data_IF_654787120518
#
_entry.id   IF_654787120518
#
_cell.length_a   1.000
_cell.length_b   1.000
_cell.length_c   1.000
_cell.angle_alpha   90.00
_cell.angle_beta   90.00
_cell.angle_gamma   90.00
#
_symmetry.space_group_name_H-M   'P 1'
#
loop_
_entity.id
_entity.type
_entity.pdbx_description
1 polymer ?
#
# COMPACT_ATOMS: atom_id res chain seq x y z
N UNK A 1 4.59 -0.89 -18.81
CA UNK A 1 4.87 -0.93 -17.32
C UNK A 1 3.96 -1.80 -17.00
N UNK A 2 2.74 -1.56 -16.43
CA UNK A 2 1.52 -2.26 -15.99
C UNK A 2 1.55 -3.22 -16.78
N UNK A 3 1.59 -3.80 -17.86
CA UNK A 3 1.74 -5.30 -18.38
C UNK A 3 3.09 -5.76 -17.69
N UNK A 4 4.05 -5.57 -17.07
CA UNK A 4 4.69 -6.26 -16.81
C UNK A 4 4.68 -6.64 -15.15
N UNK A 5 4.35 -5.58 -14.41
CA UNK A 5 2.93 -5.75 -13.24
C UNK A 5 2.18 -7.30 -12.58
N UNK A 6 1.26 -6.79 -13.67
CA UNK A 6 0.42 -7.67 -14.14
C UNK A 6 0.57 -9.42 -14.66
N UNK A 7 1.82 -9.27 -15.38
CA UNK A 7 2.91 -10.67 -15.69
C UNK A 7 3.04 -11.31 -14.57
N UNK A 8 3.82 -10.33 -13.64
CA UNK A 8 4.23 -11.35 -11.90
C UNK A 8 3.36 -11.53 -11.46
N UNK A 9 2.05 -10.30 -11.26
CA UNK A 9 1.05 -10.42 -10.44
C UNK A 9 0.47 -11.86 -10.35
N UNK A 10 0.11 -12.14 -11.70
CA UNK A 10 -0.94 -13.06 -12.18
C UNK A 10 0.17 -14.12 -12.08
N UNK A 11 1.03 -14.54 -12.24
CA UNK A 11 2.11 -15.86 -12.22
C UNK A 11 1.67 -15.46 -10.57
N UNK A 12 2.02 -14.87 -9.87
CA UNK A 12 1.65 -15.60 -8.65
C UNK A 12 0.99 -15.97 -7.91
N UNK A 13 -0.20 -15.26 -8.39
CA UNK A 13 -1.84 -15.49 -8.08
C UNK A 13 -1.90 -17.12 -8.45
N UNK A 14 -1.49 -17.49 -9.78
CA UNK A 14 -1.60 -18.66 -10.39
C UNK A 14 -0.48 -19.73 -9.64
N UNK A 15 0.54 -19.24 -9.04
CA UNK A 15 1.11 -20.35 -8.49
C UNK A 15 0.38 -20.71 -6.78
N UNK A 16 0.18 -19.59 -6.41
CA UNK A 16 -0.78 -20.01 -5.02
C UNK A 16 -1.97 -20.69 -5.32
N UNK A 17 -2.64 -20.12 -6.34
CA UNK A 17 -4.08 -21.30 -6.15
C UNK A 17 -3.32 -22.60 -6.53
N UNK A 18 -2.43 -22.45 -7.89
CA UNK A 18 -2.27 -24.07 -7.73
C UNK A 18 -1.28 -25.03 -6.74
N UNK A 19 -0.87 -24.20 -5.81
CA UNK A 19 -0.17 -24.96 -4.86
C UNK A 19 -1.58 -25.46 -3.71
N UNK A 20 -2.46 -24.67 -3.47
CA UNK A 20 -3.50 -24.66 -2.84
C UNK A 20 -4.07 -26.27 -3.26
N UNK A 21 -3.95 -26.03 -4.41
CA UNK A 21 -5.20 -27.42 -5.26
C UNK A 21 -4.31 -28.59 -4.95
N UNK A 22 -3.51 -28.49 -4.95
CA UNK A 22 -2.40 -29.66 -4.75
C UNK A 22 -2.38 -29.65 -3.09
N UNK A 23 -2.09 -28.97 -2.57
CA UNK A 23 -2.78 -29.34 -0.96
C UNK A 23 -3.75 -29.99 -0.18
N UNK A 24 -4.59 -29.56 -0.70
CA UNK A 24 -6.04 -30.09 -1.25
C UNK A 24 -6.33 -31.93 -1.24
N UNK A 25 -5.35 -31.83 -2.49
CA UNK A 25 -5.61 -33.30 -2.79
C UNK A 25 -4.21 -34.11 -3.04
N UNK A 26 -3.42 -34.13 -1.78
CA UNK A 26 -2.33 -34.52 -1.75
C UNK A 26 -2.24 -35.90 -2.32
N UNK A 27 -2.78 -37.13 -2.10
CA UNK A 27 -2.84 -38.66 -2.94
C UNK A 27 -2.72 -38.38 -4.28
N UNK A 28 -3.06 -37.69 -5.52
CA UNK A 28 -2.72 -37.25 -6.34
C UNK A 28 -1.70 -37.00 -7.07
N UNK A 29 -1.39 -36.09 -6.27
CA UNK A 29 -0.06 -34.94 -6.39
C UNK A 29 0.92 -35.14 -5.57
N UNK A 30 1.20 -36.34 -5.05
CA UNK A 30 2.59 -36.56 -4.15
C UNK A 30 4.24 -36.10 -4.65
N UNK A 31 4.30 -36.24 -5.93
CA UNK A 31 5.55 -36.17 -6.72
C UNK A 31 5.79 -34.20 -6.55
N UNK A 32 4.41 -33.28 -7.44
CA UNK A 32 4.56 -32.26 -7.17
C UNK A 32 4.45 -31.17 -5.71
N UNK A 33 4.35 -32.09 -4.85
CA UNK A 33 4.25 -31.85 -3.30
C UNK A 33 5.89 -32.07 -3.25
N UNK A 34 6.26 -32.95 -3.58
CA UNK A 34 7.77 -33.02 -3.00
C UNK A 34 8.54 -32.23 -3.61
N UNK A 35 8.22 -31.51 -4.86
CA UNK A 35 9.40 -30.84 -5.79
C UNK A 35 8.87 -29.14 -5.19
N UNK A 36 7.97 -29.10 -4.67
CA UNK A 36 7.39 -27.54 -4.43
C UNK A 36 7.91 -27.26 -2.68
N UNK A 37 8.78 -28.65 -1.99
CA UNK A 37 9.11 -28.77 -0.50
C UNK A 37 8.01 -27.99 0.32
N UNK A 38 8.73 -27.84 1.85
CA UNK A 38 7.92 -27.43 2.72
C UNK A 38 7.77 -26.20 2.86
N UNK A 39 8.24 -25.20 2.37
CA UNK A 39 7.72 -24.00 2.20
C UNK A 39 7.98 -23.45 0.99
N UNK A 40 6.68 -23.28 -0.32
CA UNK A 40 6.80 -23.40 -1.27
C UNK A 40 6.66 -21.83 -1.48
N UNK A 41 7.33 -21.52 -2.17
CA UNK A 41 7.81 -19.96 -2.66
C UNK A 41 8.07 -19.89 -4.63
N UNK A 42 7.07 -18.92 -4.91
CA UNK A 42 6.94 -18.05 -6.55
C UNK A 42 8.60 -18.33 -7.32
N UNK A 43 9.53 -17.69 -5.81
CA UNK A 43 10.66 -17.50 -6.60
C UNK A 43 11.89 -19.12 -6.41
N UNK A 44 11.78 -19.78 -5.71
CA UNK A 44 12.17 -20.59 -5.57
C UNK A 44 11.53 -21.62 -6.92
N UNK A 45 11.03 -21.53 -7.54
CA UNK A 45 10.23 -22.78 -8.20
C UNK A 45 10.57 -22.34 -9.90
N UNK A 46 10.39 -20.65 -10.11
CA UNK A 46 10.97 -20.05 -11.11
C UNK A 46 11.51 -18.42 -10.56
N UNK A 47 12.71 -18.76 -11.44
CA UNK A 47 13.07 -17.03 -11.45
C UNK A 47 12.85 -15.60 -12.17
N UNK A 48 12.05 -15.91 -12.57
CA UNK A 48 11.16 -14.81 -13.57
C UNK A 48 10.98 -14.97 -14.93
N UNK A 49 10.63 -13.73 -15.98
CA UNK A 49 10.53 -13.45 -17.18
C UNK A 49 11.17 -12.90 -17.58
N UNK A 50 11.88 -13.44 -18.84
CA UNK A 50 12.71 -12.17 -19.99
C UNK A 50 11.09 -11.83 -20.85
N UNK A 51 11.35 -10.41 -20.76
CA UNK A 51 10.85 -9.57 -21.39
C UNK A 51 11.27 -8.96 -22.25
N UNK A 52 10.58 -9.16 -23.83
CA UNK A 52 11.21 -8.26 -24.95
C UNK A 52 9.64 -7.11 -25.28
N UNK A 53 9.99 -5.90 -25.60
CA UNK A 53 9.22 -4.47 -25.51
C UNK A 53 9.11 -4.47 -27.17
N UNK A 54 8.52 -4.66 -28.19
CA UNK A 54 8.51 -3.88 -29.77
C UNK A 54 7.69 -3.32 -29.56
N UNK A 55 8.17 -2.30 -31.03
CA UNK A 55 7.37 -0.99 -31.13
C UNK A 55 7.73 -0.84 -32.80
N UNK A 56 6.52 -0.63 -33.34
CA UNK A 56 6.32 -0.77 -34.65
C UNK A 56 6.80 0.46 -35.39
N UNK A 57 7.37 0.75 -36.25
CA UNK A 57 7.81 2.03 -36.58
C UNK A 57 7.39 2.29 -38.16
N UNK A 58 6.11 1.61 -38.14
CA UNK A 58 5.66 1.97 -39.88
C UNK A 58 6.64 0.57 -41.12
N UNK A 59 8.06 0.96 -41.42
CA UNK A 59 8.26 -0.11 -41.67
C UNK A 59 9.10 -1.35 -41.47
N UNK A 60 9.20 -0.72 -40.44
CA UNK A 60 9.98 -2.17 -39.56
C UNK A 60 9.53 -2.19 -37.55
N UNK A 61 9.78 -3.07 -37.76
CA UNK A 61 9.21 -3.72 -35.75
C UNK A 61 10.32 -3.23 -35.04
N UNK A 62 11.25 -2.59 -34.75
CA UNK A 62 12.44 -2.46 -33.41
C UNK A 62 12.20 -2.86 -31.98
N UNK A 63 12.90 -3.46 -31.37
CA UNK A 63 13.35 -3.84 -30.10
C UNK A 63 13.61 -2.79 -28.87
N UNK A 64 12.38 -2.26 -28.09
CA UNK A 64 12.53 -0.70 -27.96
C UNK A 64 13.80 -1.33 -26.28
N UNK A 65 13.10 -2.50 -25.70
CA UNK A 65 13.61 -2.90 -24.69
C UNK A 65 13.65 -4.33 -24.65
N UNK A 66 14.65 -4.60 -23.88
CA UNK A 66 14.79 -6.28 -23.11
C UNK A 66 15.43 -6.39 -21.50
N UNK A 67 14.78 -6.87 -21.06
CA UNK A 67 14.63 -6.57 -19.31
C UNK A 67 14.23 -7.76 -18.70
N UNK A 68 14.59 -8.16 -17.56
CA UNK A 68 14.48 -9.59 -16.61
C UNK A 68 13.32 -8.66 -15.32
N UNK A 69 12.29 -9.90 -15.64
CA UNK A 69 11.53 -9.74 -14.18
C UNK A 69 11.56 -10.70 -13.60
N UNK A 70 12.26 -10.14 -12.09
CA UNK A 70 11.82 -11.16 -11.48
C UNK A 70 11.00 -11.57 -10.38
N UNK A 71 10.88 -13.19 -10.33
CA UNK A 71 9.84 -13.13 -9.33
C UNK A 71 10.23 -12.96 -7.48
N UNK A 72 8.82 -11.98 -6.79
CA UNK A 72 9.82 -11.58 -5.52
C UNK A 72 9.73 -12.91 -4.61
N UNK A 73 10.65 -12.68 -3.34
CA UNK A 73 10.85 -13.38 -2.45
C UNK A 73 9.96 -12.77 -0.98
N UNK A 74 8.74 -12.09 -1.50
CA UNK A 74 8.34 -11.68 0.58
C UNK A 74 6.94 -12.63 -0.10
N UNK A 75 7.01 -13.61 -0.74
CA UNK A 75 5.36 -14.43 -0.83
C UNK A 75 5.88 -16.15 -0.24
N UNK A 76 5.69 -16.52 0.78
CA UNK A 76 5.80 -17.69 1.67
C UNK A 76 4.65 -18.28 1.59
N UNK A 77 4.86 -19.60 0.85
CA UNK A 77 3.29 -20.17 1.78
C UNK A 77 3.42 -21.77 3.05
N UNK A 78 3.78 -20.85 4.11
CA UNK A 78 3.97 -21.61 5.06
C UNK A 78 2.71 -22.45 5.82
N UNK A 79 1.98 -21.69 5.83
CA UNK A 79 0.24 -21.97 6.61
C UNK A 79 -0.43 -22.53 5.54
N UNK A 80 -1.78 -22.79 6.13
CA UNK A 80 -3.05 -23.34 5.07
C UNK A 80 -3.66 -21.77 5.27
N UNK A 81 -3.58 -20.87 6.03
CA UNK A 81 -3.82 -19.45 5.70
C UNK A 81 -3.45 -18.94 4.63
N UNK A 82 -2.29 -18.98 4.03
CA UNK A 82 -1.12 -18.27 3.33
C UNK A 82 -1.56 -17.67 2.04
N UNK A 83 -2.56 -18.94 1.60
CA UNK A 83 -3.23 -19.00 -0.11
C UNK A 83 -4.06 -18.18 0.33
N UNK A 84 -5.28 -17.72 1.20
CA UNK A 84 -6.44 -16.88 0.93
C UNK A 84 -5.49 -15.74 1.34
N UNK A 85 -4.43 -16.16 1.98
CA UNK A 85 -3.79 -14.09 3.23
C UNK A 85 -3.21 -13.30 1.30
N UNK A 86 -2.39 -14.04 0.56
CA UNK A 86 -1.56 -13.48 -0.16
C UNK A 86 -2.68 -13.38 -1.38
N UNK A 87 -3.28 -14.16 -1.65
CA UNK A 87 -4.98 -13.72 -3.11
C UNK A 87 -5.45 -12.37 -2.38
N UNK A 88 -5.99 -12.53 -0.80
CA UNK A 88 -6.48 -11.13 -0.79
C UNK A 88 -5.73 -9.98 -1.10
N UNK A 89 -4.57 -9.54 -0.46
CA UNK A 89 -3.34 -9.13 -0.89
C UNK A 89 -3.14 -8.29 -2.28
N UNK A 90 -2.93 -9.54 -3.29
CA UNK A 90 -2.61 -9.52 -4.66
C UNK A 90 -3.91 -8.93 -5.45
N UNK A 91 -4.85 -9.09 -5.16
CA UNK A 91 -6.11 -8.92 -5.46
C UNK A 91 -6.44 -7.29 -4.97
N UNK A 92 -6.19 -6.97 -3.93
CA UNK A 92 -6.22 -5.34 -3.60
C UNK A 92 -5.13 -4.72 -4.53
N UNK A 93 -3.91 -5.02 -4.48
CA UNK A 93 -3.09 -4.34 -5.11
C UNK A 93 -3.02 -4.37 -6.59
N UNK A 94 -3.87 -5.65 -7.35
CA UNK A 94 -4.52 -5.44 -8.87
C UNK A 94 -4.85 -3.85 -9.05
N UNK A 95 -6.38 -4.36 -7.90
CA UNK A 95 -7.38 -2.85 -8.55
C UNK A 95 -6.58 -1.36 -7.91
N UNK A 96 -5.42 -1.29 -7.15
CA UNK A 96 -4.53 -0.43 -7.05
C UNK A 96 -3.67 -0.10 -8.22
N UNK A 97 -3.37 -0.82 -9.11
CA UNK A 97 -2.30 -0.70 -10.39
C UNK A 97 -3.12 -0.35 -11.31
N UNK A 98 -4.11 -0.96 -11.13
CA UNK A 98 -5.21 -0.92 -12.90
C UNK A 98 -6.10 0.26 -13.46
N UNK A 99 -5.99 1.03 -12.12
CA UNK A 99 -6.74 2.60 -12.07
C UNK A 99 -5.56 3.33 -12.61
N UNK A 100 -4.16 3.05 -12.72
CA UNK A 100 -3.42 3.80 -12.85
C UNK A 100 -3.02 3.76 -14.88
N UNK A 101 -3.50 5.18 -15.23
CA UNK A 101 -2.96 5.23 -16.53
C UNK A 101 -1.53 5.38 -16.89
N UNK A 102 -0.87 4.97 -18.30
CA UNK A 102 0.19 5.39 -18.94
C UNK A 102 0.54 6.11 -19.58
N UNK A 103 -0.66 6.96 -19.68
CA UNK A 103 -0.57 8.05 -20.45
C UNK A 103 -0.47 9.64 -19.30
N UNK A 104 0.16 9.51 -18.57
CA UNK A 104 0.06 10.81 -17.45
C UNK A 104 1.44 10.71 -16.82
N UNK A 105 2.01 11.39 -16.59
CA UNK A 105 3.73 11.65 -16.10
C UNK A 105 3.17 10.61 -14.81
N UNK A 106 2.80 11.88 -13.63
CA UNK A 106 2.79 11.18 -12.18
C UNK A 106 2.56 9.46 -11.94
N UNK A 107 1.26 9.36 -12.66
CA UNK A 107 0.92 7.75 -12.58
C UNK A 107 1.87 6.37 -13.34
N UNK A 108 2.27 6.74 -14.52
CA UNK A 108 3.71 6.25 -15.12
C UNK A 108 4.61 5.79 -13.93
N UNK A 109 5.50 7.23 -13.19
CA UNK A 109 5.95 6.82 -12.40
C UNK A 109 5.43 6.23 -10.99
N UNK A 110 4.22 6.28 -10.61
CA UNK A 110 3.83 5.40 -9.63
C UNK A 110 4.03 3.51 -9.93
N UNK A 111 3.11 3.61 -11.48
CA UNK A 111 3.98 2.25 -11.91
C UNK A 111 5.38 1.71 -12.07
N UNK A 112 6.17 2.91 -12.52
CA UNK A 112 7.33 2.34 -12.31
C UNK A 112 8.36 1.67 -10.80
N UNK A 113 7.38 2.76 -9.72
CA UNK A 113 8.14 2.33 -8.42
C UNK A 113 7.31 1.12 -8.32
N UNK A 114 5.96 1.20 -8.91
CA UNK A 114 5.43 -0.20 -8.36
C UNK A 114 5.88 -1.28 -9.02
N UNK A 115 6.23 -1.05 -10.02
CA UNK A 115 7.48 -2.46 -10.99
C UNK A 115 8.43 -3.03 -10.24
N UNK A 116 9.08 -1.54 -9.69
CA UNK A 116 10.25 -2.26 -8.77
C UNK A 116 10.35 -3.13 -7.69
N UNK A 117 8.85 -2.67 -6.68
CA UNK A 117 8.67 -3.10 -5.46
C UNK A 117 8.39 -4.79 -6.16
N UNK A 118 7.67 -4.95 -7.19
CA UNK A 118 6.97 -6.48 -7.45
C UNK A 118 7.94 -7.32 -7.98
N UNK A 119 9.12 -6.73 -8.36
CA UNK A 119 10.60 -7.70 -9.06
C UNK A 119 11.34 -7.32 -8.05
N UNK A 120 11.34 -6.90 -6.83
CA UNK A 120 12.35 -6.95 -5.83
C UNK A 120 11.93 -7.81 -4.52
N UNK A 121 13.02 -8.26 -3.82
CA UNK A 121 13.21 -8.73 -2.76
C UNK A 121 12.83 -8.53 -1.43
N UNK A 122 12.44 -7.38 -1.08
CA UNK A 122 12.02 -6.58 -0.39
C UNK A 122 11.04 -5.63 0.24
N UNK A 123 10.58 -5.09 1.04
CA UNK A 123 9.26 -4.20 1.17
C UNK A 123 9.56 -2.72 0.86
N UNK A 124 11.11 -2.33 0.77
CA UNK A 124 11.27 -0.74 0.72
C UNK A 124 10.97 -0.60 -0.48
N UNK A 125 11.02 -0.80 -1.64
CA UNK A 125 10.03 -0.39 -2.89
C UNK A 125 8.92 0.32 -2.77
N UNK A 126 7.95 -0.75 -1.72
CA UNK A 126 6.83 -0.99 -1.85
C UNK A 126 6.23 -0.36 -0.68
N UNK A 127 7.39 0.38 -0.07
CA UNK A 127 7.18 1.45 1.11
C UNK A 127 7.15 2.88 0.38
N UNK A 128 8.07 2.96 -0.70
CA UNK A 128 8.46 4.09 -1.67
C UNK A 128 7.03 4.02 -2.17
N UNK A 129 6.70 3.07 -3.22
CA UNK A 129 5.60 3.44 -3.68
C UNK A 129 4.35 4.11 -2.69
N UNK A 130 3.80 3.19 -1.57
CA UNK A 130 3.21 3.79 -0.84
C UNK A 130 3.33 5.72 -0.41
N UNK A 131 4.45 5.90 -0.18
CA UNK A 131 4.87 7.27 0.35
C UNK A 131 4.49 8.48 -0.70
N UNK A 132 4.61 7.97 -2.40
CA UNK A 132 4.39 8.29 -3.18
C UNK A 132 2.90 8.47 -3.64
N UNK A 133 2.30 7.48 -3.66
CA UNK A 133 0.83 7.20 -3.43
C UNK A 133 -0.09 7.99 -2.59
N UNK A 134 0.39 8.46 -1.40
CA UNK A 134 -0.43 9.27 -0.40
C UNK A 134 -0.79 10.33 -1.51
N UNK A 135 -0.11 11.01 -2.00
CA UNK A 135 -0.07 12.23 -2.76
C UNK A 135 -1.57 12.04 -4.10
N UNK A 136 -1.51 10.91 -4.62
CA UNK A 136 -2.03 11.13 -5.68
C UNK A 136 -3.89 10.32 -4.87
N UNK A 137 -3.49 9.82 -3.81
CA UNK A 137 -4.85 9.61 -3.15
C UNK A 137 -5.48 10.94 -2.85
N UNK A 138 -4.57 11.96 -2.67
CA UNK A 138 -4.91 13.36 -1.91
C UNK A 138 -6.19 13.79 -3.34
N UNK A 139 -4.75 13.75 -4.33
CA UNK A 139 -4.83 14.75 -5.74
C UNK A 139 -6.49 14.29 -6.28
N UNK A 140 -6.72 12.84 -6.74
CA UNK A 140 -8.17 12.20 -6.94
C UNK A 140 -9.09 12.66 -6.29
N UNK A 141 -9.11 12.59 -4.65
CA UNK A 141 -9.83 13.03 -3.77
C UNK A 141 -10.47 14.31 -3.62
N UNK A 142 -9.74 15.39 -4.58
CA UNK A 142 -9.94 16.82 -4.53
C UNK A 142 -11.04 17.26 -5.93
N UNK A 143 -10.79 15.80 -6.93
CA UNK A 143 -11.58 15.81 -8.41
C UNK A 143 -12.99 15.60 -8.09
N UNK A 144 -13.75 16.74 -8.09
CA UNK A 144 -15.49 16.40 -8.11
C UNK A 144 -15.64 15.25 -8.00
N UNK A 145 -15.49 14.47 -8.82
CA UNK A 145 -15.72 12.85 -9.59
C UNK A 145 -14.34 11.77 -8.79
N UNK A 146 -13.43 12.24 -8.40
CA UNK A 146 -11.97 11.78 -7.88
C UNK A 146 -12.90 10.48 -7.03
N UNK A 147 -12.10 9.66 -7.59
CA UNK A 147 -12.27 8.38 -6.67
C UNK A 147 -10.65 7.61 -7.05
N UNK A 148 -9.78 7.06 -5.33
CA UNK A 148 -8.52 6.35 -5.62
C UNK A 148 -8.95 5.07 -4.81
N UNK A 149 -8.62 4.11 -5.40
CA UNK A 149 -8.46 2.66 -4.61
C UNK A 149 -7.52 3.09 -3.55
N UNK A 150 -7.81 2.15 -1.79
CA UNK A 150 -6.84 2.42 -1.23
C UNK A 150 -6.05 1.17 -0.41
N UNK A 151 -5.10 0.93 0.12
CA UNK A 151 -4.42 -0.32 0.59
C UNK A 151 -5.41 -0.28 1.98
N UNK A 152 -5.78 -1.26 2.36
CA UNK A 152 -6.57 -1.78 3.78
C UNK A 152 -5.17 -1.81 4.79
N UNK A 153 -5.29 -1.20 6.10
CA UNK A 153 -4.44 -1.29 7.32
C UNK A 153 -4.88 -2.94 7.45
N UNK A 154 -5.74 -3.94 7.33
CA UNK A 154 -5.18 -5.09 7.58
C UNK A 154 -4.46 -5.64 6.48
N UNK A 155 -4.69 -5.67 5.19
CA UNK A 155 -4.08 -6.65 3.78
C UNK A 155 -2.01 -5.70 4.19
N UNK A 156 -2.00 -4.28 4.50
CA UNK A 156 -1.00 -3.97 4.63
C UNK A 156 -0.14 -4.63 6.16
N UNK A 157 -1.21 -4.68 7.17
CA UNK A 157 -0.33 -5.96 8.38
C UNK A 157 -0.52 -7.41 8.05
N UNK A 158 -0.86 -7.50 7.08
CA UNK A 158 -0.86 -9.23 6.75
C UNK A 158 0.35 -8.96 5.90
N UNK A 159 0.68 -8.49 5.03
CA UNK A 159 2.28 -8.46 4.10
C UNK A 159 3.26 -8.44 4.84
N UNK A 160 3.02 -6.71 5.63
CA UNK A 160 4.33 -6.71 6.35
C UNK A 160 4.72 -8.12 7.44
N UNK A 161 3.27 -9.08 7.80
CA UNK A 161 3.99 -9.98 9.08
C UNK A 161 4.23 -11.33 8.10
N UNK A 162 3.87 -11.43 7.22
CA UNK A 162 3.90 -12.49 6.80
C UNK A 162 5.08 -12.79 5.85
N UNK A 163 5.78 -11.60 5.30
CA UNK A 163 7.05 -11.18 4.72
C UNK A 163 7.98 -11.30 5.66
N UNK A 164 8.25 -10.76 6.40
CA UNK A 164 9.20 -10.43 8.00
C UNK A 164 8.77 -10.50 9.30
N UNK A 165 8.45 -10.94 9.76
CA UNK A 165 7.67 -11.05 11.03
C UNK A 165 8.16 -10.61 12.28
N UNK A 166 9.29 -10.98 12.15
CA UNK A 166 10.64 -10.63 13.14
C UNK A 166 10.79 -9.49 13.16
N UNK A 167 11.25 -8.73 11.88
CA UNK A 167 11.28 -7.19 11.82
C UNK A 167 10.33 -6.11 11.85
N UNK A 168 9.00 -6.59 11.40
CA UNK A 168 7.98 -5.61 11.46
C UNK A 168 7.05 -5.60 12.71
N UNK A 169 6.73 -6.86 13.15
CA UNK A 169 5.90 -7.22 14.46
C UNK A 169 6.05 -5.66 15.49
N UNK A 170 7.32 -5.56 15.97
CA UNK A 170 7.53 -4.76 16.77
C UNK A 170 7.18 -3.41 16.48
N UNK A 171 7.27 -3.15 15.68
CA UNK A 171 6.83 -1.72 14.93
C UNK A 171 4.98 -1.87 14.50
N UNK A 172 4.51 -2.71 14.34
CA UNK A 172 2.90 -2.53 14.06
C UNK A 172 1.85 -2.93 15.33
N UNK A 173 2.92 -3.89 16.59
CA UNK A 173 2.04 -3.97 17.66
C UNK A 173 2.52 -2.71 18.60
N UNK A 174 3.31 -1.99 17.93
CA UNK A 174 3.57 -0.25 18.62
C UNK A 174 2.66 0.54 19.03
N UNK A 175 2.02 0.70 20.43
CA UNK A 175 0.45 1.33 20.40
C UNK A 175 1.08 3.06 19.98
N UNK A 176 2.14 3.25 19.99
CA UNK A 176 2.39 5.28 19.70
C UNK A 176 2.72 5.19 17.84
N UNK A 177 3.05 3.93 17.84
CA UNK A 177 3.15 3.87 15.99
C UNK A 177 1.21 3.97 15.26
N UNK A 178 0.85 3.12 16.08
CA UNK A 178 -0.61 3.31 15.48
C UNK A 178 -1.19 3.98 16.05
N UNK A 179 -1.27 4.95 17.04
CA UNK A 179 -1.86 6.35 17.57
C UNK A 179 -1.33 7.06 16.64
N UNK A 180 0.08 7.39 16.07
CA UNK A 180 0.11 8.64 15.24
C UNK A 180 0.01 7.98 13.59
N UNK A 181 -0.10 6.79 13.27
CA UNK A 181 -0.32 6.50 12.17
C UNK A 181 -1.90 7.02 11.40
N UNK A 182 -2.85 6.88 13.10
CA UNK A 182 -4.08 7.42 13.18
C UNK A 182 -4.57 9.12 12.91
N UNK A 183 -3.29 9.32 13.58
CA UNK A 183 -3.31 11.07 13.51
C UNK A 183 -2.97 11.74 11.87
N UNK A 184 -1.95 10.73 11.55
CA UNK A 184 -2.09 10.87 9.92
C UNK A 184 -3.32 11.11 9.33
N UNK A 185 -3.34 10.07 9.06
CA UNK A 185 -5.58 9.30 8.46
C UNK A 185 -6.33 10.62 8.83
N UNK A 186 -6.34 11.14 10.00
CA UNK A 186 -7.42 11.90 10.67
C UNK A 186 -7.20 13.15 9.49
N UNK A 187 -5.58 14.07 9.98
CA UNK A 187 -5.31 14.64 9.10
C UNK A 187 -5.35 14.84 7.57
N UNK A 188 -5.39 13.85 7.09
CA UNK A 188 -5.12 13.67 5.61
C UNK A 188 -6.44 13.30 5.13
N UNK A 189 -6.39 11.84 4.77
CA UNK A 189 -7.73 11.21 3.96
C UNK A 189 -9.02 11.28 4.39
N UNK A 190 -9.04 11.38 5.85
CA UNK A 190 -10.35 11.55 6.20
C UNK A 190 -10.92 12.63 6.70
N UNK A 191 -9.67 13.77 6.97
CA UNK A 191 -10.01 15.18 6.57
C UNK A 191 -10.63 15.75 5.50
N UNK A 192 -10.10 14.96 4.52
CA UNK A 192 -10.58 15.71 2.99
C UNK A 192 -11.63 14.54 2.45
N UNK A 193 -12.31 13.71 2.77
CA UNK A 193 -13.65 12.72 2.90
C UNK A 193 -14.55 13.55 3.89
N UNK A 194 -14.44 14.14 5.10
CA UNK A 194 -15.38 15.04 6.05
C UNK A 194 -15.41 15.95 5.28
N UNK A 195 -14.60 17.14 4.82
CA UNK A 195 -14.32 18.05 3.75
C UNK A 195 -15.29 17.84 2.27
N UNK A 196 -15.56 16.48 1.89
CA UNK A 196 -16.26 16.33 0.81
C UNK A 196 -17.70 16.45 1.17
N UNK A 197 -18.00 15.28 2.40
CA UNK A 197 -19.25 15.49 2.95
C UNK A 197 -19.87 16.72 3.61
N UNK A 198 -19.23 18.07 3.64
CA UNK A 198 -19.73 19.37 4.48
C UNK A 198 -19.23 19.38 6.09
N UNK A 199 -18.45 18.71 6.46
CA UNK A 199 -18.10 18.55 7.68
C UNK A 199 -16.60 18.82 8.11
N UNK A 200 -16.40 20.62 7.94
CA UNK A 200 -15.26 21.06 7.95
C UNK A 200 -14.75 21.50 9.56
N UNK A 201 -14.74 20.56 10.39
CA UNK A 201 -14.42 20.73 11.67
C UNK A 201 -12.45 20.59 11.95
N UNK A 202 -11.77 19.82 10.91
CA UNK A 202 -10.75 19.66 10.73
C UNK A 202 -10.19 20.39 9.91
N UNK A 203 -8.82 20.43 9.64
CA UNK A 203 -8.26 20.85 8.52
C UNK A 203 -7.30 19.76 7.38
N UNK A 204 -7.51 20.07 6.48
CA UNK A 204 -6.59 18.92 6.07
C UNK A 204 -5.24 19.31 5.48
N UNK A 205 -4.44 18.53 6.09
CA UNK A 205 -2.84 18.91 5.47
C UNK A 205 -2.06 18.08 4.85
N UNK A 206 -2.21 18.44 3.49
CA UNK A 206 -1.62 18.28 2.43
C UNK A 206 0.02 18.28 2.44
N UNK A 207 0.33 17.66 1.71
CA UNK A 207 1.79 17.55 1.57
C UNK A 207 2.41 16.79 2.94
N UNK A 208 1.54 16.83 4.00
CA UNK A 208 2.23 15.93 5.13
C UNK A 208 3.07 14.56 4.82
N UNK A 209 2.71 14.36 4.49
CA UNK A 209 3.46 12.32 4.01
C UNK A 209 4.82 12.76 3.35
N UNK A 210 4.68 13.84 2.28
CA UNK A 210 5.74 14.59 1.77
C UNK A 210 7.00 15.27 2.44
N UNK A 211 6.36 15.84 3.34
CA UNK A 211 7.28 16.86 4.26
C UNK A 211 8.05 15.49 5.56
N UNK A 212 7.21 15.38 6.32
CA UNK A 212 7.77 13.81 6.59
C UNK A 212 8.63 12.85 6.14
N UNK A 213 8.54 12.66 4.99
CA UNK A 213 9.42 11.90 4.11
C UNK A 213 10.82 12.22 4.03
N UNK A 214 10.68 13.98 3.38
CA UNK A 214 12.17 15.07 3.33
C UNK A 214 12.96 14.81 4.06
N UNK A 215 12.24 14.62 5.47
CA UNK A 215 12.68 14.96 7.19
C UNK A 215 13.41 13.61 7.62
N UNK A 216 12.79 12.64 6.83
CA UNK A 216 13.35 11.43 7.09
C UNK A 216 14.90 10.63 7.05
N UNK A 217 15.62 11.33 6.45
CA UNK A 217 17.11 11.45 5.81
C UNK A 217 17.48 11.71 7.42
N UNK A 218 17.01 12.48 7.65
CA UNK A 218 17.96 12.32 9.50
C UNK A 218 17.09 12.63 10.74
N UNK A 219 17.17 11.29 11.88
CA UNK A 219 16.47 11.20 12.60
C UNK A 219 16.24 12.35 13.73
N UNK A 220 17.01 13.13 13.65
CA UNK A 220 16.39 14.74 14.43
C UNK A 220 15.55 15.65 13.81
N UNK A 221 15.90 15.44 12.51
CA UNK A 221 15.09 16.69 11.54
C UNK A 221 13.44 16.31 11.63
N UNK A 222 13.37 14.33 11.57
CA UNK A 222 12.01 13.56 10.98
C UNK A 222 11.56 13.97 12.89
N UNK A 223 12.29 13.83 14.14
CA UNK A 223 11.59 13.76 15.69
C UNK A 223 10.95 15.23 15.73
N UNK A 224 11.87 16.04 14.93
CA UNK A 224 11.41 17.30 15.18
C UNK A 224 9.94 17.82 14.09
N UNK A 225 10.24 17.24 12.92
CA UNK A 225 8.88 17.47 12.00
C UNK A 225 8.08 16.73 12.54
N UNK A 226 7.80 15.41 13.44
CA UNK A 226 6.67 14.62 13.84
C UNK A 226 6.11 15.11 14.74
N UNK A 227 7.03 15.64 15.80
CA UNK A 227 6.69 16.78 17.12
C UNK A 227 5.85 17.68 17.12
N UNK A 228 6.54 18.85 15.74
CA UNK A 228 5.49 19.93 15.44
C UNK A 228 4.30 19.26 14.69
N UNK A 229 4.20 18.60 13.52
CA UNK A 229 2.34 17.64 13.62
C UNK A 229 1.63 17.42 14.82
N UNK A 230 1.98 16.63 15.90
CA UNK A 230 1.46 16.39 16.52
C UNK A 230 0.93 17.66 17.95
N UNK A 231 2.12 18.23 17.78
CA UNK A 231 1.95 19.66 18.29
C UNK A 231 0.19 20.43 17.48
N UNK A 232 0.37 20.56 16.71
CA UNK A 232 -0.30 21.15 15.74
C UNK A 232 -2.11 19.83 15.73
N UNK A 233 -1.75 18.42 15.83
CA UNK A 233 -2.76 18.12 15.58
C UNK A 233 -3.54 18.32 16.90
N UNK A 234 -3.03 18.37 18.06
CA UNK A 234 -3.52 18.45 19.49
C UNK A 234 -4.20 19.76 19.91
N UNK A 235 -3.74 20.39 18.93
CA UNK A 235 -3.94 21.72 19.50
C UNK A 235 -5.36 22.28 18.61
N UNK A 236 -5.49 21.72 17.41
CA UNK A 236 -6.45 21.66 16.49
C UNK A 236 -7.65 20.75 17.31
N UNK A 237 -7.29 19.64 17.77
CA UNK A 237 -8.64 18.82 18.63
C UNK A 237 -9.03 19.72 19.95
N UNK A 238 -8.11 20.50 20.62
CA UNK A 238 -8.58 21.30 21.61
C UNK A 238 -9.37 22.11 21.23
N UNK A 239 -9.01 23.26 20.71
CA UNK A 239 -9.69 24.33 19.99
C UNK A 239 -11.10 24.02 19.39
N UNK A 240 -11.20 22.66 18.33
CA UNK A 240 -12.62 21.90 18.47
C UNK A 240 -13.63 21.32 18.85
N UNK A 241 -12.92 20.90 20.04
CA UNK A 241 -13.72 20.57 21.32
C UNK A 241 -14.13 21.77 22.12
N UNK A 242 -13.60 22.99 22.01
CA UNK A 242 -13.84 24.34 23.28
C UNK A 242 -15.09 24.35 21.57
N UNK A 243 -15.10 25.17 20.30
CA UNK A 243 -15.98 25.75 19.75
C UNK A 243 -16.49 24.68 19.08
N UNK A 244 -17.30 23.65 19.26
CA UNK A 244 -17.89 22.31 18.46
C UNK A 244 -18.45 21.41 19.21
N UNK A 245 -19.63 20.53 18.61
CA UNK A 245 -20.03 19.54 19.20
C UNK A 245 -19.15 18.49 18.45
N UNK A 246 -19.31 16.86 19.35
CA UNK A 246 -18.70 15.84 18.70
C UNK A 246 -19.25 15.11 17.94
N UNK A 247 -18.35 14.12 17.29
CA UNK A 247 -17.28 13.32 17.89
C UNK A 247 -16.48 14.19 17.64
N UNK A 248 -14.99 14.19 18.41
CA UNK A 248 -13.71 14.01 18.88
C UNK A 248 -12.61 13.21 17.97
N UNK A 249 -11.80 13.78 17.63
CA UNK A 249 -10.45 12.93 17.13
C UNK A 249 -9.86 12.32 18.83
N UNK A 250 -8.95 10.95 19.08
CA UNK A 250 -8.18 11.64 19.66
C UNK A 250 -6.92 12.25 20.00
N UNK A 251 -6.49 12.75 21.11
CA UNK A 251 -5.52 12.97 20.98
C UNK A 251 -4.08 11.84 21.73
N UNK A 252 -3.13 12.69 20.66
CA UNK A 252 -1.30 12.26 20.92
C UNK A 252 -0.94 12.41 22.65
N UNK A 253 -0.64 11.23 23.03
CA UNK A 253 0.12 11.11 24.27
C UNK A 253 1.37 11.57 23.97
N UNK A 254 2.62 11.72 24.76
CA UNK A 254 3.76 12.18 25.33
C UNK A 254 4.34 10.42 25.37
N UNK A 255 3.82 9.21 25.64
CA UNK A 255 4.28 8.03 25.33
C UNK A 255 4.26 7.92 24.04
N UNK A 256 2.91 8.16 22.95
CA UNK A 256 3.08 7.50 21.89
C UNK A 256 4.65 8.17 21.07
N UNK A 257 5.26 9.80 21.42
CA UNK A 257 6.32 9.75 20.72
C UNK A 257 7.15 9.30 21.39
N UNK A 258 7.51 9.03 22.41
CA UNK A 258 8.76 7.86 23.39
C UNK A 258 8.70 6.94 22.32
N UNK A 259 7.54 5.98 22.00
CA UNK A 259 7.55 5.01 21.32
C UNK A 259 8.21 4.66 19.88
N UNK A 260 8.26 6.28 19.17
CA UNK A 260 8.81 6.57 18.11
C UNK A 260 10.22 6.97 18.01
N UNK A 261 10.74 7.24 19.09
CA UNK A 261 11.69 8.00 19.81
C UNK A 261 12.67 6.36 19.60
N UNK A 262 11.81 5.35 20.76
CA UNK A 262 12.36 4.07 20.94
C UNK A 262 12.41 2.94 19.76
N UNK A 263 11.48 3.06 18.59
CA UNK A 263 11.95 2.46 17.25
C UNK A 263 12.70 3.05 16.47
N UNK A 264 12.60 3.85 16.45
CA UNK A 264 14.21 5.04 15.34
C UNK A 264 15.08 4.23 16.16
N UNK A 265 15.41 4.50 17.80
CA UNK A 265 16.50 4.08 17.83
C UNK A 265 16.73 2.39 18.10
N UNK A 266 15.75 1.65 17.97
CA UNK A 266 15.94 0.02 17.74
C UNK A 266 16.28 -0.23 16.42
N UNK A 267 16.02 0.50 15.48
CA UNK A 267 15.86 0.14 14.32
C UNK A 267 16.94 0.81 13.53
N UNK A 268 17.72 1.94 13.85
CA UNK A 268 18.54 3.03 13.10
C UNK A 268 18.20 3.69 11.85
N UNK A 269 16.83 3.48 11.92
CA UNK A 269 16.33 3.71 10.73
C UNK A 269 15.07 4.68 10.51
N UNK A 270 15.09 5.58 10.64
CA UNK A 270 14.25 6.82 10.78
C UNK A 270 13.25 7.11 9.76
N UNK A 271 13.74 6.62 8.36
CA UNK A 271 12.92 6.41 6.54
C UNK A 271 12.07 5.14 6.85
N UNK A 272 12.30 4.10 7.36
CA UNK A 272 11.95 2.85 7.13
C UNK A 272 10.22 3.33 8.08
N UNK A 273 10.29 3.74 9.60
CA UNK A 273 9.39 4.23 10.55
C UNK A 273 8.46 5.67 9.86
N UNK A 274 9.38 6.27 8.93
CA UNK A 274 8.55 7.20 8.22
C UNK A 274 7.69 6.73 7.53
N UNK A 275 8.07 6.03 6.60
CA UNK A 275 7.46 5.32 5.22
C UNK A 275 6.22 4.35 5.78
N UNK A 276 6.78 3.49 6.53
CA UNK A 276 5.83 2.87 7.40
C UNK A 276 4.84 3.80 8.09
N UNK A 277 4.73 4.70 8.87
CA UNK A 277 3.67 5.28 9.04
C UNK A 277 2.90 6.43 8.17
N UNK A 278 3.70 6.35 7.22
CA UNK A 278 2.81 7.14 5.77
C UNK A 278 1.85 6.18 5.31
N UNK A 279 2.18 4.83 5.13
CA UNK A 279 1.93 3.79 4.43
C UNK A 279 0.79 3.63 5.25
N UNK A 280 0.44 3.48 6.67
CA UNK A 280 -0.45 3.26 7.44
C UNK A 280 -1.49 4.45 7.75
N UNK A 281 -0.93 5.87 7.64
CA UNK A 281 -1.66 7.23 7.80
C UNK A 281 -2.54 6.70 6.39
N UNK A 282 -2.22 6.38 5.29
CA UNK A 282 -2.88 6.64 3.92
C UNK A 282 -3.85 5.59 3.46
N UNK A 283 -3.62 4.67 4.45
CA UNK A 283 -4.39 3.41 4.52
C UNK A 283 -6.08 3.68 4.59
N UNK A 284 -6.57 2.97 3.70
CA UNK A 284 -8.52 2.64 4.59
C UNK A 284 -8.57 2.00 5.88
N UNK A 285 -9.11 2.12 6.70
CA UNK A 285 -9.16 1.55 8.09
C UNK A 285 -10.53 0.48 7.02
N UNK A 286 -9.85 -1.30 7.42
CA UNK A 286 -10.70 -2.03 7.35
C UNK A 286 -11.99 -2.31 8.21
N UNK A 287 -12.38 -1.66 9.65
CA UNK A 287 -13.31 -1.19 10.25
C UNK A 287 -14.57 -0.19 9.53
N UNK A 288 -13.53 0.56 8.94
CA UNK A 288 -14.74 1.37 8.37
C UNK A 288 -15.53 1.01 6.99
N UNK A 289 -16.75 0.85 7.14
CA UNK A 289 -17.93 0.57 5.89
C UNK A 289 -17.15 1.01 5.11
N UNK A 290 -16.59 0.18 3.74
CA UNK A 290 -16.25 0.84 2.40
C UNK A 290 -17.60 1.84 1.78
N UNK A 291 -17.16 3.18 1.01
CA UNK A 291 -18.14 3.41 0.18
C UNK A 291 -18.80 2.88 -0.69
N UNK A 292 -19.68 2.60 -0.53
CA UNK A 292 -20.39 2.29 -1.80
C UNK A 292 -19.86 2.61 -3.12
N UNK A 293 -19.16 1.86 -3.85
CA UNK A 293 -18.54 1.76 -5.37
C UNK A 293 -19.61 2.57 -5.90
N UNK A 294 -19.49 3.58 -6.93
CA UNK A 294 -20.61 4.22 -7.92
C UNK A 294 -21.13 2.74 -9.11
N UNK A 295 -22.24 2.60 -9.26
CA UNK A 295 -22.41 1.65 -9.98
C UNK A 295 -22.42 2.28 -11.61
N UNK A 296 -21.80 1.39 -11.76
CA UNK A 296 -21.55 1.49 -13.69
C UNK A 296 -22.88 0.71 -14.41
N UNK A 297 -23.51 1.47 -14.23
CA UNK A 297 -24.96 0.75 -14.45
C UNK A 297 -24.69 1.60 -16.28
N UNK A 298 -24.05 0.81 -17.68
CA UNK A 298 -24.18 0.82 -18.58
C UNK A 298 -25.81 0.95 -18.89
N UNK A 299 -26.37 2.54 -19.10
CA UNK A 299 -27.79 2.16 -20.29
C UNK A 299 -27.60 1.65 -21.24
N UNK A 300 -27.98 0.31 -21.67
CA UNK A 300 -28.11 -0.30 -22.87
C UNK A 300 -29.54 0.46 -23.38
N UNK A 301 -29.44 1.83 -24.04
CA UNK A 301 -30.52 2.35 -25.18
C UNK A 301 -30.65 1.48 -25.94
N UNK A 302 -31.79 0.63 -25.89
CA UNK A 302 -32.55 0.05 -27.24
C UNK A 302 -33.04 0.96 -28.10
N UNK A 303 -32.92 0.64 -29.09
CA UNK A 303 -33.38 1.14 -30.71
C UNK A 303 -34.68 0.65 -30.46
N UNK A 304 -35.49 1.50 -30.39
CA UNK A 304 -37.03 1.04 -30.82
C UNK A 304 -37.13 1.77 -32.24
N UNK A 305 -37.94 0.81 -33.69
CA UNK A 305 -38.37 0.75 -34.56
C UNK A 305 -38.81 2.48 -35.16
#
# INVERSE_FOLDING_TARGET
VLSDILTVMRYIQAFISYTQTVRDQPDENADFLAMLGHTPQPATFMHGFHMAYYKDMGNAVTTMNLAFLNLPHWVYLREATDATTYQEILEEHEQIVTQLKEDRGEEIELLQSYRDFIVADNLMPFLDFTAAYGSYIISQREKRSGYAYQFSDHNLRRLFMSSQPTTYAPILENQGFQNIAYAIRQSTVIAQMRKKEGDRRYDVRYGLGQDLLRKSQYADEFLKAITEFITKYNAENAQVMETRSGPYRRSIRTEDVADIVQLIDAYQDAELICKMLIAFGYARDSKAKAPDTPDTSVTTSTEEE
#
